data_IF_286619978029
#
_entry.id   IF_286619978029
#
_cell.length_a   1.000
_cell.length_b   1.000
_cell.length_c   1.000
_cell.angle_alpha   90.00
_cell.angle_beta   90.00
_cell.angle_gamma   90.00
#
_symmetry.space_group_name_H-M   'P 1'
#
loop_
_entity.id
_entity.type
_entity.pdbx_description
1 polymer ?
#
# COMPACT_ATOMS: atom_id res chain seq x y z
N UNK A 1 9.36 -10.98 31.39
CA UNK A 1 8.48 -10.88 30.01
C UNK A 1 7.69 -9.93 29.49
N UNK A 2 7.39 -8.25 29.70
CA UNK A 2 6.29 -7.43 29.91
C UNK A 2 5.42 -8.26 28.61
N UNK A 3 3.72 -8.14 28.99
CA UNK A 3 3.21 -8.38 27.94
C UNK A 3 2.81 -7.33 27.56
N UNK A 4 3.15 -7.45 25.90
CA UNK A 4 3.19 -6.18 24.57
C UNK A 4 1.44 -6.29 24.59
N UNK A 5 0.92 -5.15 25.09
CA UNK A 5 -0.17 -4.97 24.91
C UNK A 5 -1.08 -4.90 23.86
N UNK A 6 -2.15 -5.33 23.39
CA UNK A 6 -2.78 -5.32 22.01
C UNK A 6 -3.18 -3.91 21.86
N UNK A 7 -2.48 -3.54 20.49
CA UNK A 7 -2.98 -1.87 20.47
C UNK A 7 -4.63 -1.86 20.10
N UNK A 8 -5.14 -0.94 20.50
CA UNK A 8 -6.67 -0.85 20.26
C UNK A 8 -6.90 -0.03 18.63
N UNK A 9 -7.51 0.21 18.31
CA UNK A 9 -8.13 0.64 17.28
C UNK A 9 -7.78 1.89 16.36
N UNK A 10 -7.81 2.95 17.61
CA UNK A 10 -7.42 4.32 17.73
C UNK A 10 -6.12 4.69 17.62
N UNK A 11 -5.54 3.59 18.29
CA UNK A 11 -3.82 3.83 18.44
C UNK A 11 -3.34 3.16 16.95
N UNK A 12 -3.46 1.97 16.41
CA UNK A 12 -3.39 1.09 15.27
C UNK A 12 -3.26 2.95 13.99
N UNK A 13 -4.75 3.28 14.38
CA UNK A 13 -4.94 4.43 13.40
C UNK A 13 -4.05 5.41 13.40
N UNK A 14 -3.92 6.07 14.26
CA UNK A 14 -2.89 7.08 14.62
C UNK A 14 -1.47 6.81 14.76
N UNK A 15 -1.04 5.67 14.55
CA UNK A 15 0.18 5.11 14.10
C UNK A 15 0.32 4.95 12.76
N UNK A 16 -0.66 4.75 11.82
CA UNK A 16 -0.59 4.98 10.82
C UNK A 16 -0.66 6.09 10.24
N UNK A 17 -1.41 6.83 10.61
CA UNK A 17 -1.49 7.76 10.13
C UNK A 17 0.09 9.02 10.29
N UNK A 18 0.68 9.07 11.60
CA UNK A 18 2.14 9.51 11.41
C UNK A 18 3.15 8.45 11.01
N UNK A 19 3.22 7.61 11.00
CA UNK A 19 4.04 6.29 9.88
C UNK A 19 4.42 7.00 8.43
N UNK A 20 2.81 7.46 7.87
CA UNK A 20 2.72 8.13 6.37
C UNK A 20 2.76 9.86 5.99
N UNK A 21 2.88 10.21 7.41
CA UNK A 21 3.06 11.63 6.78
C UNK A 21 4.52 11.88 7.06
N UNK A 22 5.14 10.93 7.59
CA UNK A 22 6.37 10.84 7.44
C UNK A 22 7.52 10.58 6.28
N UNK A 23 6.96 9.57 5.65
CA UNK A 23 7.24 8.65 4.74
C UNK A 23 7.04 8.58 3.51
N UNK A 24 5.65 9.82 3.45
CA UNK A 24 5.12 10.44 2.39
C UNK A 24 6.46 10.91 1.24
N UNK A 25 6.97 11.49 1.45
CA UNK A 25 8.01 12.56 0.41
C UNK A 25 8.76 11.86 0.06
N UNK A 26 9.30 10.92 0.82
CA UNK A 26 10.32 9.81 0.13
C UNK A 26 10.15 8.92 -0.84
N UNK A 27 8.40 8.48 0.14
CA UNK A 27 8.13 7.39 -0.85
C UNK A 27 7.26 8.04 -2.35
N UNK A 28 6.97 9.22 -2.58
CA UNK A 28 7.01 10.12 -3.90
C UNK A 28 8.07 10.27 -4.40
N UNK A 29 8.92 11.04 -3.88
CA UNK A 29 10.27 10.69 -4.85
C UNK A 29 10.79 9.80 -5.37
N UNK A 30 11.35 8.79 -4.69
CA UNK A 30 11.86 7.49 -5.11
C UNK A 30 10.84 6.26 -5.93
N UNK A 31 9.59 6.57 -5.48
CA UNK A 31 9.10 5.22 -6.30
C UNK A 31 8.31 5.96 -6.56
N UNK A 32 7.54 6.68 -6.38
CA UNK A 32 5.84 6.74 -6.94
C UNK A 32 6.13 7.52 -8.14
N UNK A 33 7.13 9.01 -8.06
CA UNK A 33 6.57 10.06 -9.39
C UNK A 33 8.03 9.05 -10.48
N UNK A 34 8.21 8.52 -10.18
CA UNK A 34 9.41 7.35 -11.18
C UNK A 34 8.57 5.87 -11.87
N UNK A 35 7.31 5.73 -11.02
CA UNK A 35 6.84 4.59 -11.27
C UNK A 35 7.68 3.36 -11.46
N UNK A 36 8.66 3.42 -10.28
CA UNK A 36 9.17 1.62 -9.95
C UNK A 36 8.50 0.88 -8.69
N UNK A 37 8.93 0.32 -8.53
CA UNK A 37 9.05 -0.65 -7.46
C UNK A 37 7.42 -1.23 -7.09
N UNK A 38 6.39 -0.70 -6.16
CA UNK A 38 5.01 -0.97 -6.18
C UNK A 38 3.74 -0.46 -7.73
N UNK A 39 4.61 0.85 -7.79
CA UNK A 39 3.91 1.27 -9.00
C UNK A 39 4.47 0.72 -10.25
N UNK A 40 5.01 -0.24 -10.53
CA UNK A 40 4.73 -1.13 -11.79
C UNK A 40 3.44 -1.74 -12.02
N UNK A 41 3.00 -2.02 -11.16
CA UNK A 41 1.52 -2.78 -11.27
C UNK A 41 0.49 -1.34 -12.06
N UNK A 42 0.47 -0.15 -11.64
CA UNK A 42 -0.33 0.90 -11.67
C UNK A 42 -1.13 0.88 -13.25
N UNK A 43 -0.27 0.23 -14.36
CA UNK A 43 -0.97 0.35 -15.89
C UNK A 43 -1.70 -0.99 -15.56
N UNK A 44 -1.53 -2.28 -14.85
CA UNK A 44 -2.25 -3.29 -15.00
C UNK A 44 -3.56 -3.04 -14.27
N UNK A 45 -3.31 -2.12 -13.00
CA UNK A 45 -4.31 -2.32 -12.19
C UNK A 45 -5.54 -1.66 -13.09
N UNK A 46 -4.95 -0.17 -13.32
CA UNK A 46 -6.14 0.42 -14.63
C UNK A 46 -6.51 0.50 -15.64
N UNK A 47 -5.69 -0.74 -16.43
CA UNK A 47 -6.15 -1.47 -17.33
C UNK A 47 -7.13 -2.36 -17.11
N UNK A 48 -7.58 -3.01 -15.93
CA UNK A 48 -8.53 -3.85 -15.20
C UNK A 48 -9.68 -3.25 -14.90
N UNK A 49 -9.44 -1.79 -14.48
CA UNK A 49 -10.89 -1.25 -14.03
C UNK A 49 -11.57 -0.82 -14.77
N UNK A 50 -11.53 -0.72 -16.20
CA UNK A 50 -12.29 -0.59 -17.39
C UNK A 50 -13.47 1.13 -17.20
N UNK A 51 -11.91 1.77 -17.38
CA UNK A 51 -12.43 3.08 -16.68
C UNK A 51 -13.13 3.88 -18.21
N UNK A 52 -14.02 4.61 -18.49
CA UNK A 52 -14.70 5.21 -19.36
C UNK A 52 -14.04 6.54 -19.61
N UNK A 53 -14.46 7.81 -20.10
CA UNK A 53 -14.59 8.91 -20.36
C UNK A 53 -15.59 9.51 -19.66
N UNK A 54 -15.54 10.87 -19.16
CA UNK A 54 -16.81 10.81 -18.56
C UNK A 54 -17.46 10.39 -16.80
N UNK A 55 -16.56 9.16 -16.37
CA UNK A 55 -16.95 8.79 -15.43
C UNK A 55 -16.20 9.71 -14.08
N UNK A 56 -17.13 9.23 -13.02
CA UNK A 56 -16.73 9.67 -11.19
C UNK A 56 -16.44 8.72 -11.08
N UNK A 57 -15.08 8.40 -10.41
CA UNK A 57 -14.28 7.70 -9.68
C UNK A 57 -13.66 8.15 -8.44
N UNK A 58 -13.72 6.94 -7.65
CA UNK A 58 -12.97 7.19 -6.47
C UNK A 58 -11.99 6.23 -6.18
N UNK A 59 -10.56 7.05 -5.98
CA UNK A 59 -9.07 6.44 -5.09
C UNK A 59 -8.86 6.67 -3.75
N UNK A 60 -9.20 5.44 -3.19
CA UNK A 60 -8.79 5.04 -2.00
C UNK A 60 -7.29 5.04 -1.97
N UNK A 61 -7.07 5.21 -0.57
CA UNK A 61 -5.69 5.57 0.37
C UNK A 61 -4.95 5.83 -1.13
N UNK A 62 -4.84 6.96 -2.11
CA UNK A 62 -4.47 7.58 -3.05
C UNK A 62 -3.15 8.21 -3.03
N UNK A 63 -2.55 8.08 -1.81
CA UNK A 63 -1.40 8.65 -1.07
C UNK A 63 -1.03 10.16 -1.93
N UNK A 64 0.43 10.13 -2.68
CA UNK A 64 0.62 11.15 -3.11
C UNK A 64 -0.17 11.48 -4.20
N UNK A 65 -1.22 10.54 -5.09
CA UNK A 65 -2.16 11.60 -6.10
C UNK A 65 -1.38 10.64 -7.04
N UNK A 66 -0.34 9.58 -7.48
CA UNK A 66 -0.40 9.30 -9.02
C UNK A 66 -1.03 8.44 -9.25
N UNK A 67 -2.15 7.70 -8.90
CA UNK A 67 -3.25 6.61 -9.52
C UNK A 67 -4.30 7.80 -9.72
N UNK A 68 -4.59 8.57 -8.64
CA UNK A 68 -5.48 9.55 -8.80
C UNK A 68 -5.47 10.48 -10.88
N UNK A 69 -3.69 10.75 -10.59
CA UNK A 69 -3.44 11.84 -11.81
C UNK A 69 -3.97 10.82 -13.09
N UNK A 70 -3.52 9.62 -13.24
CA UNK A 70 -3.64 8.73 -14.04
C UNK A 70 -5.06 8.54 -14.49
N UNK A 71 -5.60 8.44 -13.64
CA UNK A 71 -7.20 8.45 -13.60
C UNK A 71 -7.59 9.60 -14.33
N UNK A 72 -7.72 10.75 -13.71
CA UNK A 72 -8.12 12.10 -14.08
C UNK A 72 -7.69 12.41 -15.73
N UNK A 73 -6.77 11.73 -15.93
CA UNK A 73 -6.40 11.60 -17.85
C UNK A 73 -7.12 11.13 -18.26
N UNK A 74 -7.46 9.47 -17.87
CA UNK A 74 -8.11 8.77 -18.34
C UNK A 74 -9.78 9.39 -18.20
N UNK A 75 -10.45 9.46 -17.30
CA UNK A 75 -11.41 10.15 -17.03
C UNK A 75 -11.68 11.29 -18.09
N UNK A 76 -10.73 12.22 -18.75
CA UNK A 76 -10.95 13.61 -18.79
C UNK A 76 -11.71 14.20 -18.52
N UNK A 77 -11.89 15.61 -18.75
CA UNK A 77 -12.69 16.63 -18.18
C UNK A 77 -14.10 17.11 -17.97
N UNK A 78 -14.57 15.97 -18.60
CA UNK A 78 -16.41 15.70 -18.44
C UNK A 78 -16.28 14.80 -16.82
N UNK A 79 -15.24 14.09 -16.76
CA UNK A 79 -15.06 12.99 -15.43
C UNK A 79 -14.56 13.43 -14.04
N UNK A 80 -15.03 12.86 -12.72
CA UNK A 80 -14.35 13.47 -11.72
C UNK A 80 -13.40 12.66 -11.32
N UNK A 81 -12.01 12.34 -10.61
CA UNK A 81 -11.64 11.68 -9.51
C UNK A 81 -11.56 11.92 -8.26
N UNK A 82 -11.93 11.38 -7.13
CA UNK A 82 -12.00 11.85 -5.73
C UNK A 82 -10.84 10.99 -5.05
N UNK A 83 -9.80 11.62 -5.06
CA UNK A 83 -8.43 11.21 -3.99
C UNK A 83 -8.83 10.78 -2.39
N UNK A 84 -8.88 9.92 -2.00
CA UNK A 84 -9.02 9.73 -0.51
C UNK A 84 -7.42 9.28 0.02
N UNK A 85 -7.71 9.72 1.42
CA UNK A 85 -6.09 9.47 2.17
C UNK A 85 -6.41 9.73 3.85
N UNK A 86 -5.51 8.84 4.44
CA UNK A 86 -5.83 8.97 6.11
C UNK A 86 -4.84 10.05 6.42
N UNK A 87 -3.81 10.21 5.43
CA UNK A 87 -2.89 10.95 5.78
C UNK A 87 -2.65 12.47 5.34
N UNK A 88 -2.65 13.24 5.58
CA UNK A 88 -2.65 14.68 5.30
C UNK A 88 -0.97 15.36 4.86
N UNK A 89 -0.20 14.67 5.08
CA UNK A 89 1.06 14.97 4.61
C UNK A 89 1.23 14.46 3.26
N UNK A 90 0.65 13.25 2.74
CA UNK A 90 0.62 12.43 1.35
C UNK A 90 -0.42 13.56 0.52
N UNK A 91 -1.54 13.94 1.44
CA UNK A 91 -2.19 14.21 0.48
C UNK A 91 -2.17 16.08 0.13
N UNK A 92 -0.75 16.86 1.15
CA UNK A 92 0.17 17.97 0.59
C UNK A 92 0.77 17.60 -0.76
N UNK A 93 1.17 16.53 -0.81
CA UNK A 93 2.02 16.06 -1.78
C UNK A 93 0.97 16.21 -3.18
N UNK A 94 -0.03 15.09 -3.00
CA UNK A 94 -0.77 14.97 -4.31
C UNK A 94 -1.40 16.51 -4.87
N UNK A 95 -2.08 17.82 -3.40
CA UNK A 95 -2.54 18.50 -4.15
C UNK A 95 -1.56 19.20 -4.92
N UNK A 96 -0.25 19.75 -4.61
CA UNK A 96 0.25 20.06 -5.13
C UNK A 96 1.30 19.28 -6.65
N UNK A 97 1.29 18.08 -6.68
CA UNK A 97 1.47 17.39 -8.14
C UNK A 97 0.88 17.32 -8.87
N UNK A 98 -0.73 17.58 -8.44
CA UNK A 98 -2.06 17.57 -9.27
C UNK A 98 -1.82 19.02 -9.58
N UNK A 99 -1.18 20.09 -9.13
CA UNK A 99 -1.77 21.81 -9.42
C UNK A 99 -2.36 21.83 -10.59
N UNK A 100 -3.66 22.54 -11.02
CA UNK A 100 -4.43 23.24 -12.12
C UNK A 100 -5.12 22.23 -12.87
N UNK A 101 -4.95 20.70 -12.36
CA UNK A 101 -6.05 19.63 -12.73
C UNK A 101 -7.97 19.72 -11.82
N UNK A 102 -8.32 20.38 -12.95
CA UNK A 102 -9.89 20.88 -12.39
C UNK A 102 -10.81 19.56 -12.30
N UNK A 103 -10.38 18.43 -12.37
CA UNK A 103 -11.38 17.43 -12.09
C UNK A 103 -10.61 16.36 -11.38
N UNK A 104 -9.85 16.58 -10.77
CA UNK A 104 -9.43 15.96 -9.34
C UNK A 104 -9.71 16.83 -7.97
N UNK A 105 -10.41 16.34 -6.98
CA UNK A 105 -10.48 16.43 -5.45
C UNK A 105 -10.01 15.65 -4.58
N UNK A 106 -9.18 16.12 -3.31
CA UNK A 106 -8.82 15.27 -2.78
C UNK A 106 -9.44 15.66 -0.95
N UNK A 107 -9.86 14.50 -0.72
CA UNK A 107 -10.35 14.03 0.76
C UNK A 107 -9.52 13.56 1.75
N UNK A 108 -9.10 13.98 3.21
CA UNK A 108 -8.80 13.65 4.39
C UNK A 108 -9.76 12.90 5.10
N UNK A 109 -9.60 11.67 4.61
CA UNK A 109 -10.76 10.95 5.37
C UNK A 109 -10.26 9.42 5.81
N UNK A 110 -11.08 8.80 6.64
CA UNK A 110 -10.88 7.63 7.26
C UNK A 110 -11.59 6.60 6.20
N UNK A 111 -11.22 5.81 5.40
CA UNK A 111 -12.01 4.67 4.41
C UNK A 111 -12.98 3.93 5.19
N UNK A 112 -12.30 3.31 6.64
CA UNK A 112 -13.77 2.76 7.39
C UNK A 112 -14.67 3.27 7.56
N UNK A 113 -14.75 4.76 7.79
CA UNK A 113 -15.86 5.53 8.47
C UNK A 113 -16.57 6.61 6.77
N UNK A 114 -15.99 6.20 5.55
CA UNK A 114 -16.00 6.86 4.56
C UNK A 114 -17.61 6.82 4.10
N UNK A 115 -18.24 7.86 3.75
CA UNK A 115 -19.79 7.71 3.42
C UNK A 115 -19.55 9.05 2.49
N UNK A 116 -20.04 8.88 0.87
CA UNK A 116 -20.65 10.14 0.14
C UNK A 116 -22.04 9.69 -0.34
N UNK A 117 -22.76 11.14 -0.23
CA UNK A 117 -23.89 10.93 -0.91
C UNK A 117 -23.91 10.66 -2.81
N UNK A 118 -23.27 10.73 -3.23
CA UNK A 118 -22.81 11.05 -4.74
C UNK A 118 -22.40 9.41 -4.85
N UNK A 119 -22.74 8.37 -5.88
CA UNK A 119 -22.35 7.07 -6.21
C UNK A 119 -21.07 7.06 -7.31
N UNK A 120 -20.36 6.22 -7.26
CA UNK A 120 -19.24 6.22 -8.37
C UNK A 120 -19.10 5.15 -9.08
N UNK A 121 -18.68 5.44 -10.46
CA UNK A 121 -18.61 4.47 -11.26
C UNK A 121 -17.60 3.11 -10.97
N UNK A 122 -16.51 3.69 -10.99
CA UNK A 122 -15.31 2.94 -10.46
C UNK A 122 -14.76 3.51 -9.18
N UNK A 123 -14.17 2.12 -8.00
CA UNK A 123 -13.47 2.90 -6.58
C UNK A 123 -12.17 1.82 -7.38
N UNK A 124 -11.30 2.65 -7.18
CA UNK A 124 -9.86 1.97 -6.91
C UNK A 124 -8.99 1.88 -5.45
N UNK A 125 -8.26 0.78 -5.19
CA UNK A 125 -7.09 0.83 -4.32
C UNK A 125 -5.73 0.30 -4.38
N UNK A 126 -4.97 1.00 -4.15
CA UNK A 126 -3.47 0.74 -4.83
C UNK A 126 -2.61 0.66 -3.57
N UNK A 127 -2.55 -0.82 -2.48
CA UNK A 127 -1.71 -0.86 -1.76
C UNK A 127 -2.13 -0.47 -0.55
N UNK A 128 -3.65 0.11 -0.05
CA UNK A 128 -4.48 0.27 1.04
C UNK A 128 -4.85 -0.30 1.72
N UNK A 129 -5.91 -1.47 1.08
CA UNK A 129 -6.88 -2.35 1.70
C UNK A 129 -5.82 -3.37 2.74
N UNK A 130 -4.73 -3.57 2.57
CA UNK A 130 -3.89 -4.04 3.48
C UNK A 130 -3.68 -3.80 4.75
N UNK A 131 -3.41 -2.33 5.18
CA UNK A 131 -3.30 -1.51 6.13
C UNK A 131 -4.61 -0.91 6.69
N UNK A 132 -6.36 -1.50 6.68
CA UNK A 132 -7.56 -1.22 6.97
C UNK A 132 -7.72 -2.39 8.28
N UNK A 133 -7.24 -1.47 9.64
CA UNK A 133 -7.68 -2.85 10.94
C UNK A 133 -8.89 -3.36 10.97
N UNK A 134 -10.36 -2.90 9.97
CA UNK A 134 -11.40 -3.26 9.90
C UNK A 134 -12.10 -3.30 8.18
N UNK A 135 -10.95 -4.37 7.26
CA UNK A 135 -11.13 -3.97 5.85
C UNK A 135 -12.65 -4.47 5.25
N UNK A 136 -13.89 -5.30 6.22
CA UNK A 136 -14.61 -5.93 5.97
C UNK A 136 -15.70 -4.46 5.96
N UNK A 137 -15.47 -3.84 6.94
CA UNK A 137 -16.16 -2.67 7.44
C UNK A 137 -16.05 -1.65 6.16
N UNK A 138 -14.81 -1.50 5.73
CA UNK A 138 -14.28 -0.86 4.80
C UNK A 138 -14.88 -1.16 3.40
N UNK A 139 -14.79 -2.30 2.95
CA UNK A 139 -15.61 -3.06 1.58
C UNK A 139 -17.01 -2.39 1.83
N UNK A 140 -18.00 -3.03 2.71
CA UNK A 140 -19.29 -2.88 2.70
C UNK A 140 -19.61 -1.02 2.25
N UNK A 141 -18.84 -0.55 3.20
CA UNK A 141 -18.89 1.20 2.91
C UNK A 141 -18.55 1.09 0.92
N UNK A 142 -17.68 0.98 1.08
CA UNK A 142 -17.37 1.45 -0.36
C UNK A 142 -18.79 0.72 -1.43
N UNK A 143 -18.79 -0.67 -0.71
CA UNK A 143 -19.69 -1.31 -2.05
C UNK A 143 -21.55 -0.57 -2.32
N UNK A 144 -21.64 0.26 -0.84
CA UNK A 144 -22.55 1.52 -0.77
C UNK A 144 -22.42 2.25 -1.83
N UNK A 145 -21.08 2.55 -1.68
CA UNK A 145 -20.92 3.98 -2.40
C UNK A 145 -20.84 3.80 -4.42
N UNK A 146 -20.75 2.37 -4.37
CA UNK A 146 -20.35 2.38 -6.09
C UNK A 146 -21.85 2.18 -6.60
N UNK A 147 -21.89 2.51 -7.97
CA UNK A 147 -23.68 2.36 -8.03
C UNK A 147 -23.48 0.76 -8.64
N UNK A 148 -24.89 0.16 -9.15
CA UNK A 148 -25.00 -1.02 -9.45
C UNK A 148 -24.08 -1.45 -10.61
N UNK A 149 -23.59 -2.63 -11.01
CA UNK A 149 -23.06 -3.26 -11.55
C UNK A 149 -21.87 -2.92 -11.92
N UNK A 150 -21.36 -1.93 -11.17
CA UNK A 150 -19.95 -1.16 -11.43
C UNK A 150 -19.05 -1.55 -10.63
N UNK A 151 -17.76 -1.25 -10.72
CA UNK A 151 -16.64 -2.15 -10.28
C UNK A 151 -15.87 -1.35 -9.64
N UNK A 152 -14.53 -1.89 -8.69
CA UNK A 152 -13.67 -1.91 -7.68
C UNK A 152 -12.76 -2.80 -8.51
N UNK A 153 -11.52 -2.45 -8.50
CA UNK A 153 -10.42 -2.36 -8.53
C UNK A 153 -9.24 -2.09 -7.42
N UNK A 154 -8.75 -3.61 -6.88
CA UNK A 154 -7.93 -3.32 -5.75
C UNK A 154 -6.44 -3.67 -6.37
N UNK A 155 -5.07 -3.28 -6.01
CA UNK A 155 -3.89 -4.17 -6.04
C UNK A 155 -3.20 -3.96 -4.63
N UNK A 156 -2.69 -5.34 -4.08
CA UNK A 156 -2.22 -5.59 -2.98
C UNK A 156 -1.02 -6.48 -3.08
N UNK A 157 0.04 -6.69 -2.21
CA UNK A 157 1.05 -7.50 -2.04
C UNK A 157 0.83 -8.60 -2.40
N UNK A 158 1.43 -10.25 -2.90
CA UNK A 158 1.38 -11.11 -2.52
C UNK A 158 2.20 -11.27 -1.26
N UNK A 159 1.77 -12.92 -1.21
CA UNK A 159 2.12 -13.11 0.53
C UNK A 159 4.00 -13.27 0.91
N UNK A 160 3.97 -13.25 1.92
CA UNK A 160 5.36 -12.89 2.84
C UNK A 160 6.42 -13.00 1.44
N UNK A 161 6.68 -14.32 1.24
CA UNK A 161 7.50 -14.54 0.39
C UNK A 161 7.56 -14.30 -0.73
N UNK A 162 6.68 -13.52 -1.78
CA UNK A 162 6.42 -13.18 -2.61
C UNK A 162 6.70 -11.88 -2.76
N UNK A 163 7.27 -11.21 -1.85
CA UNK A 163 8.06 -9.62 -1.97
C UNK A 163 8.57 -9.52 -0.93
N UNK A 164 10.08 -10.62 -0.88
CA UNK A 164 12.01 -10.75 -0.50
C UNK A 164 11.97 -9.52 0.28
N UNK A 165 12.15 -8.14 -0.74
CA UNK A 165 12.24 -6.82 -0.31
C UNK A 165 11.95 -6.27 1.16
N UNK A 166 10.70 -6.56 1.80
CA UNK A 166 10.56 -6.18 3.07
C UNK A 166 10.81 -7.16 3.51
N UNK A 167 10.49 -8.94 3.35
CA UNK A 167 10.90 -9.70 4.82
C UNK A 167 11.76 -10.28 4.79
N UNK A 168 13.22 -9.84 4.13
CA UNK A 168 14.49 -10.06 4.38
C UNK A 168 14.86 -9.02 5.51
N UNK A 169 14.95 -7.90 5.49
CA UNK A 169 15.19 -7.25 6.71
C UNK A 169 13.66 -6.93 7.81
N UNK A 170 12.90 -7.06 7.53
CA UNK A 170 12.09 -6.96 8.72
C UNK A 170 11.81 -8.25 9.78
N UNK A 171 12.13 -9.81 8.81
CA UNK A 171 11.98 -10.93 9.89
C UNK A 171 13.61 -10.83 10.81
N UNK A 172 14.56 -10.09 9.83
CA UNK A 172 16.04 -10.20 11.13
C UNK A 172 15.27 -9.26 11.73
N UNK A 173 15.08 -8.04 11.80
CA UNK A 173 14.96 -7.29 12.88
C UNK A 173 13.98 -7.96 13.78
N UNK A 174 12.94 -9.10 13.74
CA UNK A 174 11.96 -9.34 14.31
C UNK A 174 12.86 -10.79 15.50
N UNK A 175 13.97 -10.86 15.15
CA UNK A 175 14.72 -11.42 16.01
C UNK A 175 15.13 -10.92 16.99
N UNK A 176 15.33 -9.64 16.97
CA UNK A 176 15.88 -8.94 17.56
C UNK A 176 15.54 -7.77 18.71
N UNK A 177 13.97 -7.36 17.82
CA UNK A 177 13.05 -6.26 18.49
C UNK A 177 11.39 -7.51 18.63
N UNK A 178 11.35 -8.02 18.84
CA UNK A 178 10.13 -9.33 18.59
C UNK A 178 8.99 -8.23 18.66
N UNK A 179 8.43 -7.65 19.47
CA UNK A 179 8.20 -6.27 19.58
C UNK A 179 7.93 -5.35 18.31
N UNK A 180 8.51 -5.08 17.55
CA UNK A 180 8.57 -4.36 16.28
C UNK A 180 7.45 -4.18 15.59
N UNK A 181 6.63 -5.41 15.53
CA UNK A 181 5.75 -4.98 15.17
C UNK A 181 4.40 -5.23 16.19
N UNK A 182 4.15 -4.61 16.79
CA UNK A 182 2.66 -4.27 17.67
C UNK A 182 1.54 -5.39 17.83
N UNK A 183 1.74 -6.23 17.93
CA UNK A 183 0.59 -6.94 18.00
C UNK A 183 -0.96 -6.74 17.61
N UNK A 184 -1.94 -7.02 16.70
CA UNK A 184 -2.74 -6.69 15.91
C UNK A 184 -2.85 -5.48 14.90
N UNK A 185 -1.74 -4.95 14.63
CA UNK A 185 -1.07 -4.18 13.07
C UNK A 185 -1.80 -4.89 12.16
N UNK A 186 -2.02 -4.20 10.87
CA UNK A 186 -2.70 -4.89 9.89
C UNK A 186 -1.01 -5.41 9.20
N UNK A 187 -0.81 -5.86 8.26
CA UNK A 187 0.54 -6.94 7.95
C UNK A 187 0.27 -6.72 6.31
N UNK A 188 1.03 -5.63 6.05
CA UNK A 188 1.10 -5.32 4.38
C UNK A 188 1.33 -7.29 3.39
N UNK A 189 1.21 -8.34 3.86
CA UNK A 189 1.23 -9.55 3.54
C UNK A 189 -0.34 -10.26 3.37
N UNK A 190 -1.36 -9.60 4.46
CA UNK A 190 -2.31 -9.99 4.99
C UNK A 190 -3.67 -10.72 3.48
N UNK A 191 -3.37 -10.25 2.28
CA UNK A 191 -4.19 -10.75 1.49
C UNK A 191 -3.39 -11.11 0.48
N UNK A 192 -2.20 -11.91 0.83
CA UNK A 192 -1.13 -12.59 -0.06
C UNK A 192 -1.46 -13.31 -0.99
N UNK A 193 -2.81 -14.37 -0.55
CA UNK A 193 -3.23 -15.69 -1.97
C UNK A 193 -4.78 -14.91 -2.59
N UNK A 194 -4.67 -15.36 -3.44
CA UNK A 194 -5.82 -15.12 -4.51
C UNK A 194 -6.67 -15.55 -3.70
N UNK A 195 -7.29 -16.68 -3.11
CA UNK A 195 -8.27 -16.90 -2.20
C UNK A 195 -8.81 -16.09 -1.06
N UNK A 196 -7.80 -15.89 -0.05
CA UNK A 196 -7.55 -14.94 0.70
C UNK A 196 -8.52 -13.63 0.00
N UNK A 197 -7.96 -12.91 -0.77
CA UNK A 197 -8.89 -11.73 -1.47
C UNK A 197 -9.74 -11.85 -1.61
N UNK A 198 -9.96 -13.25 -2.44
CA UNK A 198 -11.31 -13.64 -3.38
C UNK A 198 -12.42 -13.26 -2.04
N UNK A 199 -11.97 -14.60 -1.18
CA UNK A 199 -12.64 -14.78 0.31
C UNK A 199 -13.04 -13.48 1.10
N UNK A 200 -12.44 -12.40 0.75
CA UNK A 200 -12.98 -10.82 1.91
C UNK A 200 -13.95 -10.28 0.80
N UNK A 201 -13.78 -10.30 -0.29
CA UNK A 201 -14.56 -9.47 -0.90
C UNK A 201 -16.31 -10.09 -1.34
N UNK A 202 -15.79 -11.60 -1.62
CA UNK A 202 -17.54 -12.32 -1.43
C UNK A 202 -18.06 -12.76 0.19
N UNK A 203 -17.23 -12.02 1.11
CA UNK A 203 -17.84 -12.18 2.14
C UNK A 203 -18.31 -10.64 2.31
N UNK A 204 -17.67 -9.00 1.71
CA UNK A 204 -18.32 -8.16 1.42
C UNK A 204 -19.29 -7.89 0.69
N UNK A 205 -19.50 -9.05 -0.12
CA UNK A 205 -21.28 -9.32 -0.76
C UNK A 205 -20.76 -8.72 -2.02
N UNK A 206 -19.61 -8.55 -2.84
CA UNK A 206 -19.02 -8.77 -4.16
C UNK A 206 -19.35 -9.32 -5.30
N UNK A 207 -19.05 -9.66 -6.09
CA UNK A 207 -20.11 -10.34 -7.09
C UNK A 207 -18.60 -10.52 -8.59
N UNK A 208 -18.77 -11.22 -9.41
CA UNK A 208 -17.80 -11.35 -10.67
C UNK A 208 -16.09 -11.29 -10.03
N UNK A 209 -16.07 -11.85 -8.63
CA UNK A 209 -14.55 -11.41 -8.00
C UNK A 209 -13.60 -12.26 -9.34
N UNK A 210 -12.65 -11.31 -9.85
CA UNK A 210 -11.68 -11.80 -10.53
C UNK A 210 -10.15 -11.57 -10.01
N UNK A 211 -9.07 -12.47 -10.27
CA UNK A 211 -7.87 -12.04 -9.39
C UNK A 211 -7.15 -12.68 -9.89
N UNK A 212 -5.86 -11.08 -11.00
CA UNK A 212 -4.88 -12.07 -11.68
C UNK A 212 -3.50 -11.33 -10.77
N UNK A 213 -2.49 -12.39 -11.08
CA UNK A 213 -1.18 -12.23 -10.52
C UNK A 213 -0.37 -10.91 -11.57
N UNK A 214 0.43 -10.36 -11.38
CA UNK A 214 1.56 -9.73 -11.43
C UNK A 214 2.86 -10.06 -10.98
N UNK A 215 4.01 -10.37 -11.71
CA UNK A 215 4.77 -10.70 -11.27
C UNK A 215 6.15 -9.69 -11.97
N UNK A 216 6.98 -9.55 -11.33
CA UNK A 216 8.47 -8.09 -11.91
C UNK A 216 9.32 -8.42 -11.09
N UNK A 217 10.58 -7.39 -11.14
CA UNK A 217 11.82 -8.15 -10.41
C UNK A 217 12.09 -6.58 -9.93
N UNK A 218 12.05 -6.23 -8.77
CA UNK A 218 13.32 -4.96 -8.27
C UNK A 218 14.50 -5.13 -7.71
N UNK A 219 15.11 -4.17 -8.68
CA UNK A 219 16.75 -4.02 -9.04
C UNK A 219 17.19 -3.39 -7.42
N UNK A 220 17.96 -3.38 -6.90
CA UNK A 220 17.78 -2.96 -5.49
C UNK A 220 18.82 -2.36 -5.24
N UNK A 221 19.96 -2.37 -5.90
CA UNK A 221 21.17 -2.07 -5.88
C UNK A 221 22.07 -3.29 -5.52
N UNK A 222 23.46 -2.80 -4.84
CA UNK A 222 23.79 -3.74 -3.71
C UNK A 222 23.65 -3.73 -2.53
N UNK A 223 23.97 -4.80 -1.92
CA UNK A 223 23.12 -4.58 -0.48
C UNK A 223 23.24 -3.94 0.76
N UNK A 224 24.12 -2.94 0.33
CA UNK A 224 24.29 -2.01 1.27
C UNK A 224 23.33 -0.90 0.75
N UNK A 225 23.21 -0.68 -0.71
CA UNK A 225 22.20 0.26 -0.76
C UNK A 225 20.99 -0.07 -0.56
N UNK A 226 20.54 -1.49 -0.94
CA UNK A 226 19.07 -2.04 0.26
C UNK A 226 19.49 -1.85 1.18
N UNK A 227 20.17 -2.22 2.26
CA UNK A 227 19.95 -2.21 3.50
C UNK A 227 19.98 -0.45 4.35
N UNK A 228 20.74 0.71 3.54
CA UNK A 228 20.22 1.56 4.00
C UNK A 228 18.92 2.77 3.28
N UNK A 229 18.62 2.01 2.06
CA UNK A 229 17.21 2.43 1.65
C UNK A 229 16.08 2.09 2.33
N UNK A 230 16.40 0.82 2.74
CA UNK A 230 15.06 0.08 3.99
C UNK A 230 15.36 0.69 5.02
N UNK A 231 15.71 1.29 5.69
CA UNK A 231 15.98 2.25 6.81
C UNK A 231 15.56 3.79 6.08
N UNK A 232 16.02 4.06 5.69
CA UNK A 232 15.52 5.24 5.47
C UNK A 232 14.14 5.44 5.07
N UNK A 233 12.92 4.78 4.77
CA UNK A 233 11.81 4.60 4.24
C UNK A 233 11.13 4.23 5.54
N UNK A 234 12.11 3.64 6.95
CA UNK A 234 11.05 3.54 8.25
C UNK A 234 11.18 4.78 8.58
N UNK A 235 9.95 5.17 8.73
CA UNK A 235 9.25 6.28 10.04
C UNK A 235 10.11 6.00 11.42
N UNK A 236 10.12 7.15 11.74
CA UNK A 236 10.85 7.50 13.57
C UNK A 236 10.33 6.40 14.49
N UNK A 237 8.83 6.42 14.50
CA UNK A 237 8.79 5.65 15.51
C UNK A 237 9.41 4.14 15.45
N UNK A 238 9.73 3.67 14.14
CA UNK A 238 10.05 1.98 13.94
C UNK A 238 11.26 2.41 14.55
N UNK A 239 12.37 3.09 14.08
CA UNK A 239 13.52 3.82 14.35
C UNK A 239 13.84 3.86 15.73
N UNK A 240 13.29 4.41 16.71
CA UNK A 240 13.24 4.24 17.90
C UNK A 240 13.45 3.08 18.80
N UNK A 241 12.24 2.38 18.64
CA UNK A 241 12.73 0.57 18.72
C UNK A 241 13.93 0.03 18.29
N UNK A 242 14.61 0.00 17.50
CA UNK A 242 16.01 -0.16 16.86
C UNK A 242 17.26 0.40 17.62
N UNK A 243 16.84 1.77 18.73
CA UNK A 243 17.84 2.78 19.65
C UNK A 243 18.58 1.92 20.36
N UNK A 244 17.66 0.43 21.65
CA UNK A 244 18.37 0.03 22.69
C UNK A 244 19.68 -1.08 22.06
N UNK A 245 19.56 -1.33 20.41
CA UNK A 245 20.41 -2.49 20.12
C UNK A 245 21.71 -2.04 20.19
N UNK A 246 22.70 -2.91 20.94
CA UNK A 246 23.99 -2.55 20.77
C UNK A 246 24.89 -2.77 19.61
N UNK A 247 25.78 -2.28 19.24
CA UNK A 247 26.54 -2.10 18.06
C UNK A 247 27.02 -3.43 17.90
N UNK A 248 27.27 -4.59 18.63
CA UNK A 248 27.40 -6.15 18.19
C UNK A 248 25.92 -6.49 17.62
N UNK A 249 24.89 -5.91 18.04
CA UNK A 249 23.46 -6.24 17.74
C UNK A 249 23.38 -5.96 16.23
N UNK A 250 23.56 -4.77 16.42
CA UNK A 250 23.52 -4.00 14.69
C UNK A 250 24.32 -4.62 13.91
N UNK A 251 25.56 -5.27 14.16
CA UNK A 251 26.24 -5.91 13.02
C UNK A 251 25.56 -6.86 12.60
N UNK A 252 25.55 -8.22 13.98
CA UNK A 252 24.76 -9.48 13.46
C UNK A 252 23.63 -9.00 13.06
N UNK A 253 22.54 -8.47 13.05
CA UNK A 253 21.39 -7.54 12.62
C UNK A 253 21.59 -7.58 10.91
N UNK A 254 22.30 -6.57 10.69
CA UNK A 254 22.93 -6.51 9.03
C UNK A 254 23.88 -8.00 8.42
N UNK A 255 24.61 -8.62 9.30
CA UNK A 255 25.05 -9.41 8.35
C UNK A 255 24.19 -10.73 8.29
N UNK A 256 22.87 -11.22 9.26
CA UNK A 256 21.51 -12.38 8.92
C UNK A 256 20.72 -11.54 7.63
N UNK A 257 20.75 -10.20 7.48
CA UNK A 257 19.55 -9.52 6.20
C UNK A 257 20.52 -9.88 5.04
N UNK A 258 21.62 -9.55 5.18
CA UNK A 258 22.80 -9.86 4.23
C UNK A 258 22.32 -11.43 3.85
N UNK A 259 22.63 -12.25 4.57
CA UNK A 259 22.56 -13.92 4.48
C UNK A 259 21.07 -14.06 3.98
N UNK A 260 20.10 -13.55 4.34
CA UNK A 260 18.92 -13.62 3.26
C UNK A 260 18.50 -13.34 2.31
N UNK A 261 19.20 -12.05 1.88
CA UNK A 261 19.39 -11.39 0.45
C UNK A 261 19.68 -12.23 -0.68
N UNK A 262 21.13 -12.77 0.08
CA UNK A 262 22.38 -13.31 -0.87
C UNK A 262 21.82 -14.22 -1.95
N UNK A 263 20.02 -14.98 -1.66
CA UNK A 263 19.57 -15.71 -2.70
C UNK A 263 19.54 -15.06 -3.76
N UNK A 264 18.80 -13.30 -3.84
CA UNK A 264 18.77 -12.79 -4.37
C UNK A 264 19.92 -12.10 -5.66
N UNK A 265 20.73 -12.28 -4.75
CA UNK A 265 21.92 -11.56 -5.72
C UNK A 265 22.48 -11.62 -6.67
N UNK A 266 22.23 -11.81 -8.01
CA UNK A 266 22.61 -11.91 -9.47
C UNK A 266 23.97 -10.69 -9.99
N UNK A 267 25.24 -11.32 -10.49
CA UNK A 267 26.04 -9.95 -10.66
C UNK A 267 26.47 -8.77 -9.75
N UNK A 268 26.11 -9.13 -8.54
CA UNK A 268 26.81 -8.51 -7.05
C UNK A 268 25.57 -7.28 -6.73
N UNK A 269 24.40 -7.44 -7.55
CA UNK A 269 23.39 -6.53 -7.30
C UNK A 269 22.27 -7.57 -6.70
N UNK A 270 21.44 -7.27 -5.54
CA UNK A 270 19.98 -7.38 -5.05
C UNK A 270 18.92 -7.34 -6.13
N UNK A 271 18.18 -8.23 -6.50
CA UNK A 271 17.24 -8.23 -7.23
C UNK A 271 16.20 -8.80 -6.88
N UNK A 272 15.01 -8.32 -6.47
CA UNK A 272 14.33 -9.54 -5.85
C UNK A 272 13.07 -9.58 -6.64
N UNK A 273 12.21 -10.64 -6.39
CA UNK A 273 11.35 -10.90 -7.20
C UNK A 273 9.85 -10.29 -6.36
N UNK A 274 9.27 -9.74 -7.20
CA UNK A 274 7.59 -9.07 -6.65
C UNK A 274 6.48 -9.56 -7.29
N UNK A 275 5.93 -9.79 -6.58
CA UNK A 275 4.34 -9.71 -6.39
C UNK A 275 2.96 -9.34 -6.20
N UNK A 276 1.92 -9.12 -6.80
CA UNK A 276 1.11 -8.26 -7.08
C UNK A 276 -0.27 -9.32 -7.43
N UNK A 277 -0.66 -8.93 -6.14
CA UNK A 277 -2.35 -9.57 -6.88
C UNK A 277 -2.92 -8.26 -7.32
N UNK A 278 -4.23 -8.65 -8.37
CA UNK A 278 -4.92 -7.18 -8.87
C UNK A 278 -6.53 -7.64 -8.50
N UNK A 279 -7.34 -7.83 -7.74
CA UNK A 279 -8.43 -7.94 -8.25
C UNK A 279 -9.04 -7.04 -8.70
N UNK A 280 -10.44 -7.15 -9.83
CA UNK A 280 -11.72 -6.65 -10.19
C UNK A 280 -12.72 -7.39 -9.59
N UNK A 281 -13.76 -6.99 -8.79
CA UNK A 281 -15.19 -7.15 -8.48
C UNK A 281 -16.41 -6.36 -9.12
N UNK A 282 -17.08 -6.91 -9.12
CA UNK A 282 -18.72 -6.08 -9.20
C UNK A 282 -19.27 -5.64 -8.36
N UNK A 283 -19.96 -4.61 -7.79
CA UNK A 283 -21.21 -4.24 -6.69
C UNK A 283 -22.20 -5.34 -7.37
#
# INVERSE_FOLDING_TARGET
LAKVSRLNLAEIKKRTIKIWNEVAPRYHHDWASRGIGPFKSTSKLLGLANIKRGSVVLDLACGTGIVTKMLSSKVGLQGLVVGVDISSGALKIAKRWNFGRKNIEFVNADIEKLSFKEKFDLVTCQYGLMFLPRPQVALQNIRRMLKNGRTISVAVHGGKNSVPYFSCIRDTILKFVPDFIPPGTPNFDRFGTKDSLKKEFAKAGYKKIRVRELNFFYKAGRFEDYWNDYFAYMAKPLKEKLKPLTTAQRKAMKEIARKYAQKYVKKGKVIFPWKVLILSANK
#
